data_IF_409403789090
#
_entry.id   IF_409403789090
#
_cell.length_a   1.000
_cell.length_b   1.000
_cell.length_c   1.000
_cell.angle_alpha   90.00
_cell.angle_beta   90.00
_cell.angle_gamma   90.00
#
_symmetry.space_group_name_H-M   'P 1'
#
loop_
_entity.id
_entity.type
_entity.pdbx_description
1 polymer ?
#
# COMPACT_ATOMS: atom_id res chain seq x y z
N UNK A 1 13.56 15.83 3.50
CA UNK A 1 12.50 14.66 3.08
C UNK A 1 12.92 14.25 1.49
N UNK A 2 13.23 14.58 0.84
CA UNK A 2 13.65 13.59 -0.50
C UNK A 2 14.53 12.91 -0.43
N UNK A 3 15.96 12.37 0.70
CA UNK A 3 16.26 10.76 0.98
C UNK A 3 15.32 10.24 1.51
N UNK A 4 14.71 10.40 2.16
CA UNK A 4 13.41 9.36 2.83
C UNK A 4 12.67 8.51 2.01
N UNK A 5 11.86 9.91 1.08
CA UNK A 5 10.90 9.23 -0.20
C UNK A 5 11.55 8.35 -1.11
N UNK A 6 13.20 8.61 -1.29
CA UNK A 6 13.54 7.77 -2.24
C UNK A 6 13.91 6.32 -1.56
N UNK A 7 14.66 6.38 -0.32
CA UNK A 7 14.79 5.04 0.24
C UNK A 7 13.51 4.42 0.86
N UNK A 8 12.39 5.12 0.66
CA UNK A 8 10.99 4.42 1.07
C UNK A 8 10.65 3.82 -0.35
N UNK A 9 10.53 4.38 -1.79
CA UNK A 9 10.52 3.50 -2.92
C UNK A 9 11.36 3.22 -3.02
N UNK A 10 12.51 3.45 -2.66
CA UNK A 10 13.40 1.86 -3.40
C UNK A 10 13.29 0.70 -2.53
N UNK A 11 12.86 0.71 -1.05
CA UNK A 11 12.64 -0.14 -0.27
C UNK A 11 11.17 -1.35 -0.92
N UNK A 12 10.14 -0.32 -1.50
CA UNK A 12 8.86 -1.10 -1.91
C UNK A 12 9.12 -2.05 -3.25
N UNK A 13 9.94 -1.10 -4.02
CA UNK A 13 10.21 -1.83 -5.61
C UNK A 13 11.68 -3.30 -5.32
N UNK A 14 12.21 -3.23 -4.23
CA UNK A 14 12.78 -4.22 -3.67
C UNK A 14 11.70 -5.48 -3.20
N UNK A 15 10.95 -4.82 -2.60
CA UNK A 15 9.74 -5.96 -1.80
C UNK A 15 8.88 -6.54 -3.11
N UNK A 16 8.44 -5.68 -3.65
CA UNK A 16 7.64 -6.16 -4.51
C UNK A 16 8.01 -6.57 -6.12
N UNK A 17 8.74 -6.06 -6.67
CA UNK A 17 9.81 -6.21 -7.72
C UNK A 17 9.35 -4.80 -8.11
N UNK A 18 9.83 -5.09 -9.79
CA UNK A 18 9.25 -3.80 -10.92
C UNK A 18 7.76 -3.71 -11.00
N UNK A 19 7.21 -2.18 -10.55
CA UNK A 19 5.81 -2.04 -10.64
C UNK A 19 5.72 -1.63 -12.56
N UNK A 20 4.32 -1.91 -13.05
CA UNK A 20 3.83 -1.39 -14.22
C UNK A 20 3.79 0.24 -14.36
N UNK A 21 2.96 0.52 -12.89
CA UNK A 21 2.32 1.86 -12.64
C UNK A 21 2.64 2.00 -11.73
N UNK A 22 3.25 3.34 -11.23
CA UNK A 22 3.03 4.21 -9.80
C UNK A 22 2.84 5.52 -10.12
N UNK A 23 1.66 5.48 -8.56
CA UNK A 23 0.69 7.07 -8.37
C UNK A 23 1.47 7.50 -7.47
N UNK A 24 1.93 8.36 -7.29
CA UNK A 24 2.06 9.23 -6.25
C UNK A 24 1.34 10.94 -5.81
N UNK A 25 1.53 11.14 -4.88
CA UNK A 25 0.88 12.81 -4.66
C UNK A 25 1.93 13.78 -5.40
N UNK A 26 1.76 15.06 -5.69
CA UNK A 26 2.09 15.90 -6.18
C UNK A 26 2.93 16.67 -5.72
N UNK A 27 4.09 16.13 -4.71
CA UNK A 27 4.80 16.70 -3.21
C UNK A 27 5.87 16.73 -4.01
N UNK A 28 6.45 17.53 -4.16
CA UNK A 28 8.13 17.94 -4.67
C UNK A 28 9.29 17.02 -4.07
N UNK A 29 9.39 15.89 -2.93
CA UNK A 29 9.77 14.91 -2.48
C UNK A 29 9.69 14.02 -3.55
N UNK A 30 8.53 13.72 -3.85
CA UNK A 30 8.02 11.87 -4.19
C UNK A 30 8.69 12.14 -5.89
N UNK A 31 8.29 13.84 -6.33
CA UNK A 31 9.02 13.70 -7.71
C UNK A 31 10.64 13.66 -7.99
N UNK A 32 11.27 14.33 -7.11
CA UNK A 32 12.33 13.91 -7.29
C UNK A 32 13.17 12.46 -7.01
N UNK A 33 12.26 11.56 -6.05
CA UNK A 33 12.60 10.30 -5.66
C UNK A 33 12.13 9.45 -6.81
N UNK A 34 11.42 9.86 -7.42
CA UNK A 34 10.31 9.20 -8.83
C UNK A 34 11.82 8.99 -9.48
N UNK A 35 11.86 10.43 -10.02
CA UNK A 35 13.67 10.41 -11.45
C UNK A 35 14.66 9.25 -11.17
N UNK A 36 15.13 9.43 -9.52
CA UNK A 36 15.95 8.73 -9.59
C UNK A 36 15.79 7.50 -8.86
N UNK A 37 14.29 6.85 -8.88
CA UNK A 37 14.00 5.08 -9.06
C UNK A 37 13.84 4.84 -10.62
N UNK A 38 13.50 5.80 -11.28
CA UNK A 38 13.04 5.05 -12.92
C UNK A 38 15.14 5.31 -13.22
N UNK A 39 15.80 6.00 -13.08
CA UNK A 39 16.63 6.30 -13.96
C UNK A 39 17.35 4.44 -13.28
N UNK A 40 17.46 4.59 -11.26
CA UNK A 40 18.08 3.63 -10.95
C UNK A 40 17.76 2.01 -11.14
N UNK A 41 16.27 1.77 -11.40
CA UNK A 41 15.76 0.34 -11.85
C UNK A 41 15.46 0.42 -13.11
N UNK A 42 15.67 1.24 -14.33
CA UNK A 42 15.25 1.50 -15.63
C UNK A 42 13.91 0.90 -15.81
N UNK A 43 13.47 1.55 -15.14
CA UNK A 43 11.62 1.68 -15.19
C UNK A 43 10.99 2.52 -16.55
N UNK A 44 10.22 2.31 -17.04
CA UNK A 44 9.78 2.88 -18.23
C UNK A 44 9.57 4.63 -17.53
N UNK A 45 9.53 5.04 -18.73
CA UNK A 45 9.76 6.29 -18.21
C UNK A 45 7.96 7.19 -17.95
N UNK A 46 7.49 6.33 -18.74
CA UNK A 46 5.64 6.85 -18.44
C UNK A 46 4.79 6.14 -17.31
N UNK A 47 6.10 5.20 -16.59
CA UNK A 47 5.56 4.23 -15.19
C UNK A 47 4.97 4.95 -14.49
N UNK A 48 5.22 6.45 -14.09
CA UNK A 48 4.26 7.80 -13.12
C UNK A 48 3.97 8.50 -13.28
N UNK A 49 2.68 8.44 -12.76
CA UNK A 49 1.56 9.54 -12.82
C UNK A 49 1.46 10.08 -11.51
N UNK A 50 0.89 11.10 -11.92
CA UNK A 50 0.37 12.07 -10.57
C UNK A 50 -0.91 12.72 -11.24
N UNK A 51 -1.93 11.89 -10.20
CA UNK A 51 -3.58 12.36 -10.34
C UNK A 51 -4.18 12.62 -9.19
N UNK A 52 -4.85 13.89 -8.81
CA UNK A 52 -5.38 14.08 -7.78
C UNK A 52 -6.55 12.96 -7.34
N UNK A 53 -7.65 12.16 -8.70
CA UNK A 53 -8.31 11.55 -8.50
C UNK A 53 -8.04 10.26 -7.90
N UNK A 54 -6.74 9.79 -8.10
CA UNK A 54 -6.10 8.42 -7.84
C UNK A 54 -5.70 8.47 -6.67
N UNK A 55 -4.56 9.90 -6.47
CA UNK A 55 -4.18 10.23 -4.95
C UNK A 55 -5.82 10.16 -3.91
N UNK A 56 -6.67 10.44 -4.36
CA UNK A 56 -7.62 10.07 -3.50
C UNK A 56 -8.24 8.97 -3.38
N UNK A 57 -8.02 8.28 -4.10
CA UNK A 57 -8.56 6.87 -3.72
C UNK A 57 -7.29 6.22 -3.03
N UNK A 58 -6.03 6.49 -2.66
CA UNK A 58 -5.02 6.04 -1.96
C UNK A 58 -5.28 6.85 -0.48
N UNK A 59 -5.91 7.90 -0.25
CA UNK A 59 -6.37 8.78 0.94
C UNK A 59 -7.48 8.21 1.79
N UNK A 60 -8.61 7.75 0.68
CA UNK A 60 -9.27 6.95 1.26
C UNK A 60 -8.80 5.08 1.68
N UNK A 61 -8.18 4.83 1.46
CA UNK A 61 -7.67 3.32 1.37
C UNK A 61 -6.88 3.95 3.25
N UNK A 62 -6.24 5.44 3.43
CA UNK A 62 -5.67 5.49 4.81
C UNK A 62 -6.30 5.27 5.58
N UNK A 63 -7.89 5.83 5.46
CA UNK A 63 -8.56 6.11 6.90
C UNK A 63 -9.09 4.96 6.90
N UNK A 64 -8.75 3.71 6.46
CA UNK A 64 -9.20 2.35 7.40
C UNK A 64 -8.20 1.83 8.04
N UNK A 65 -6.70 2.29 7.48
CA UNK A 65 -5.63 2.07 8.97
C UNK A 65 -5.32 3.22 9.67
N UNK A 66 -5.42 4.52 9.32
CA UNK A 66 -5.40 5.34 10.36
C UNK A 66 -6.77 5.23 11.60
N UNK A 67 -6.72 4.41 12.71
CA UNK A 67 -7.32 4.18 13.50
C UNK A 67 -6.53 5.58 14.46
N UNK A 68 -7.85 6.16 14.93
CA UNK A 68 -7.85 7.22 16.31
C UNK A 68 -7.15 6.32 17.24
N UNK A 69 -6.41 4.96 17.83
CA UNK A 69 -5.73 4.96 18.87
C UNK A 69 -4.73 5.33 18.78
N UNK A 70 -4.79 6.82 20.05
CA UNK A 70 -3.36 7.53 20.06
C UNK A 70 -2.67 6.65 21.16
N UNK A 71 -2.79 5.56 21.78
CA UNK A 71 -1.85 5.04 22.48
C UNK A 71 -1.74 3.38 22.62
N UNK A 72 -0.37 3.22 22.01
CA UNK A 72 -0.19 1.23 21.96
C UNK A 72 1.03 1.76 22.70
N UNK A 73 0.90 0.28 23.89
CA UNK A 73 1.75 -0.30 24.75
C UNK A 73 3.28 -0.22 24.40
N UNK A 74 3.42 -0.62 23.00
CA UNK A 74 4.90 -0.80 22.16
C UNK A 74 4.95 -0.45 20.53
N UNK A 75 5.89 -0.60 20.11
CA UNK A 75 5.96 -0.57 18.77
C UNK A 75 5.49 -1.54 18.44
N UNK A 76 5.79 -2.81 18.90
CA UNK A 76 5.97 -4.06 18.18
C UNK A 76 4.25 -4.42 18.44
N UNK A 77 3.12 -3.92 19.41
CA UNK A 77 1.82 -3.91 19.30
C UNK A 77 1.48 -3.33 18.24
N UNK A 78 2.13 -1.92 18.41
CA UNK A 78 1.50 -1.05 16.73
C UNK A 78 1.64 -2.12 15.81
N UNK A 79 2.72 -2.58 15.60
CA UNK A 79 3.52 -2.99 14.32
C UNK A 79 2.47 -4.31 13.80
N UNK A 80 1.99 -4.87 15.49
CA UNK A 80 1.56 -6.44 14.58
C UNK A 80 -0.24 -5.56 14.33
N UNK A 81 -1.17 -5.10 14.97
CA UNK A 81 -1.88 -4.29 14.89
C UNK A 81 -2.29 -3.92 13.44
N UNK A 82 -1.59 -2.90 13.25
CA UNK A 82 -1.18 -2.43 11.42
C UNK A 82 -0.86 -3.39 11.06
N UNK A 83 -0.28 -4.71 11.07
CA UNK A 83 -0.20 -6.04 10.45
C UNK A 83 -1.34 -6.74 10.05
N UNK A 84 -1.77 -6.92 11.01
CA UNK A 84 -3.41 -7.56 11.26
C UNK A 84 -4.74 -7.05 10.42
N UNK A 85 -4.47 -5.45 10.74
CA UNK A 85 -5.64 -4.63 9.76
C UNK A 85 -5.40 -4.65 8.02
N UNK A 86 -3.93 -4.85 8.02
CA UNK A 86 -3.25 -4.74 6.34
C UNK A 86 -4.07 -5.95 5.89
N UNK A 87 -3.56 -6.90 6.74
CA UNK A 87 -4.26 -8.33 5.89
C UNK A 87 -5.64 -8.66 6.09
N UNK A 88 -6.74 -8.51 6.51
CA UNK A 88 -8.03 -8.45 6.82
C UNK A 88 -7.91 -7.40 5.36
N UNK A 89 -8.13 -6.47 5.64
CA UNK A 89 -8.09 -5.57 3.89
C UNK A 89 -7.84 -5.82 2.96
N UNK A 90 -6.59 -6.90 2.71
CA UNK A 90 -5.78 -7.44 1.89
C UNK A 90 -7.24 -8.62 1.12
N UNK A 91 -7.36 -9.59 2.08
CA UNK A 91 -8.55 -10.78 1.74
C UNK A 91 -9.69 -9.84 0.92
N UNK A 92 -10.20 -8.71 2.24
CA UNK A 92 -11.23 -8.10 1.32
C UNK A 92 -11.44 -7.41 -0.03
N UNK A 93 -9.77 -6.93 -0.35
CA UNK A 93 -9.54 -5.81 -1.85
C UNK A 93 -9.68 -7.17 -2.34
N UNK A 94 -9.02 -8.31 -2.18
CA UNK A 94 -9.33 -9.85 -3.03
C UNK A 94 -10.50 -10.24 -3.52
N UNK A 95 -11.25 -10.34 -2.73
CA UNK A 95 -12.73 -10.86 -2.61
C UNK A 95 -13.60 -10.04 -3.43
N UNK A 96 -13.22 -8.64 -2.99
CA UNK A 96 -13.99 -7.38 -4.25
C UNK A 96 -13.16 -8.13 -5.82
N UNK A 97 -12.25 -8.26 -6.14
CA UNK A 97 -12.06 -8.39 -7.44
C UNK A 97 -12.45 -9.78 -8.08
N UNK A 98 -12.61 -10.77 -7.26
CA UNK A 98 -12.92 -12.10 -7.36
C UNK A 98 -14.47 -11.73 -7.64
N UNK A 99 -15.22 -10.64 -7.64
CA UNK A 99 -16.76 -11.04 -8.09
C UNK A 99 -17.76 -12.11 -7.12
N UNK A 100 -16.88 -12.31 -6.32
CA UNK A 100 -18.09 -13.09 -5.21
C UNK A 100 -19.28 -12.61 -4.62
N UNK A 101 -20.03 -12.85 -5.16
CA UNK A 101 -21.64 -12.90 -4.85
C UNK A 101 -22.24 -12.42 -3.53
N UNK A 102 -20.82 -13.18 -2.88
CA UNK A 102 -21.83 -13.45 -1.25
C UNK A 102 -20.91 -12.73 -0.06
N UNK A 103 -21.57 -12.30 0.51
CA UNK A 103 -21.00 -11.29 1.53
C UNK A 103 -19.54 -11.83 2.17
N UNK A 104 -18.54 -11.25 2.11
CA UNK A 104 -17.04 -10.51 2.58
C UNK A 104 -17.15 -11.04 4.12
N UNK A 105 -16.71 -12.11 4.81
CA UNK A 105 -16.39 -12.59 6.33
C UNK A 105 -14.82 -12.71 6.64
N UNK A 106 -14.38 -12.11 7.34
CA UNK A 106 -12.85 -12.47 7.04
C UNK A 106 -12.65 -13.96 7.91
N UNK A 107 -13.63 -14.52 8.99
CA UNK A 107 -13.30 -15.25 9.30
C UNK A 107 -13.29 -16.41 8.60
N UNK A 108 -14.36 -16.40 7.71
CA UNK A 108 -14.90 -17.45 6.85
C UNK A 108 -13.44 -17.81 6.03
N UNK A 109 -13.11 -16.83 5.30
CA UNK A 109 -12.02 -16.13 3.99
C UNK A 109 -10.77 -16.87 4.88
N UNK A 110 -10.30 -16.77 6.18
CA UNK A 110 -8.86 -17.12 7.14
C UNK A 110 -9.48 -18.75 7.13
N UNK A 111 -10.99 -19.10 7.78
CA UNK A 111 -10.78 -20.54 8.19
C UNK A 111 -10.45 -21.43 6.73
N UNK A 112 -10.97 -20.59 5.21
CA UNK A 112 -10.30 -21.45 4.06
C UNK A 112 -9.27 -21.62 3.48
N UNK A 113 -8.13 -20.38 3.67
CA UNK A 113 -7.10 -20.43 4.27
C UNK A 113 -6.17 -21.65 4.23
N UNK A 114 -6.45 -21.79 6.20
CA UNK A 114 -5.83 -22.58 7.08
C UNK A 114 -6.28 -23.94 6.87
N UNK A 115 -7.19 -24.13 6.19
CA UNK A 115 -7.71 -25.77 5.72
C UNK A 115 -6.92 -26.09 4.50
N UNK A 116 -6.32 -25.33 3.82
CA UNK A 116 -5.62 -25.40 2.35
C UNK A 116 -4.30 -25.93 2.61
#
# INVERSE_FOLDING_TARGET
DNHSAYAFIKRLIKQFGKPQKVITDQAPSTKVAMAKVIKGFKLKPDCHCTSKYLNNLIEQDHRHIKVRKTRYQSINTAKNTLKGIKCIYALYKKNRRSLQIYGFSPCHEISIMLAS
#
